data_IF_646576513411
#
_entry.id   IF_646576513411
#
_cell.length_a   1.000
_cell.length_b   1.000
_cell.length_c   1.000
_cell.angle_alpha   90.00
_cell.angle_beta   90.00
_cell.angle_gamma   90.00
#
_symmetry.space_group_name_H-M   'P 1'
#
loop_
_entity.id
_entity.type
_entity.pdbx_description
1 polymer ?
#
# COMPACT_ATOMS: atom_id res chain seq x y z
N UNK A 1 -20.57 2.01 -0.44
CA UNK A 1 -19.86 0.31 -0.07
C UNK A 1 -18.25 1.38 0.54
N UNK A 2 -17.88 0.87 1.75
CA UNK A 2 -16.60 1.38 2.37
C UNK A 2 -15.71 1.29 1.52
N UNK A 3 -14.59 1.94 1.50
CA UNK A 3 -13.19 1.93 0.75
C UNK A 3 -12.10 0.79 1.77
N UNK A 4 -11.55 -0.16 0.67
CA UNK A 4 -10.68 -1.15 1.65
C UNK A 4 -9.45 -0.15 2.65
N UNK A 5 -9.30 0.86 2.54
CA UNK A 5 -8.25 1.57 3.42
C UNK A 5 -8.64 1.89 4.37
N UNK A 6 -10.66 2.55 4.21
CA UNK A 6 -11.27 3.08 5.47
C UNK A 6 -11.45 1.68 6.56
N UNK A 7 -11.77 0.37 6.02
CA UNK A 7 -12.21 -0.63 6.84
C UNK A 7 -10.67 -1.01 7.58
N UNK A 8 -9.76 -1.02 7.30
CA UNK A 8 -8.06 -1.45 8.11
C UNK A 8 -7.84 0.05 8.58
N UNK A 9 -8.01 1.27 8.40
CA UNK A 9 -7.57 2.27 9.51
C UNK A 9 -8.43 2.24 10.46
N UNK A 10 -9.81 1.92 10.10
CA UNK A 10 -10.97 1.29 11.54
C UNK A 10 -10.46 0.49 12.40
N UNK A 11 -10.16 -0.70 11.78
CA UNK A 11 -9.36 -1.35 12.72
C UNK A 11 -7.81 -0.93 13.45
N UNK A 12 -7.41 -0.34 12.77
CA UNK A 12 -6.24 -0.13 13.26
C UNK A 12 -5.95 0.69 14.02
N UNK A 13 -6.84 1.94 14.17
CA UNK A 13 -7.28 2.59 15.04
C UNK A 13 -7.90 1.86 16.22
N UNK A 14 -8.70 0.81 16.34
CA UNK A 14 -9.49 0.42 17.42
C UNK A 14 -8.65 -0.32 18.41
N UNK A 15 -7.58 -0.97 17.47
CA UNK A 15 -5.69 -1.46 18.46
C UNK A 15 -5.15 -0.91 18.23
N UNK A 16 -5.31 0.51 18.53
CA UNK A 16 -4.13 1.07 18.59
C UNK A 16 -2.45 1.49 18.10
N UNK A 17 -2.68 0.70 17.07
CA UNK A 17 -1.88 0.96 15.86
C UNK A 17 -1.65 2.55 15.10
N UNK A 18 -0.58 2.88 14.44
CA UNK A 18 -0.16 4.15 14.20
C UNK A 18 -1.21 4.49 12.54
N UNK A 19 -1.78 5.32 12.94
CA UNK A 19 -2.40 5.63 11.50
C UNK A 19 -1.66 7.09 11.27
N UNK A 20 -2.05 8.13 9.85
CA UNK A 20 -1.44 9.49 10.32
C UNK A 20 -2.60 9.86 9.06
N UNK A 21 -3.19 11.27 9.42
CA UNK A 21 -4.22 11.92 8.93
C UNK A 21 -2.84 13.10 7.87
N UNK A 22 -1.77 12.86 7.83
CA UNK A 22 -0.78 13.83 6.86
C UNK A 22 0.64 12.72 6.28
N UNK A 23 0.77 13.41 5.07
CA UNK A 23 2.07 12.42 4.98
C UNK A 23 3.37 12.81 5.51
N UNK A 24 3.99 12.04 6.03
CA UNK A 24 5.08 12.04 6.97
C UNK A 24 6.09 10.65 6.57
N UNK A 25 7.74 11.06 6.66
CA UNK A 25 8.43 10.40 6.45
C UNK A 25 7.66 9.41 8.22
N UNK A 26 8.27 7.52 8.17
CA UNK A 26 8.26 6.95 8.90
C UNK A 26 9.60 6.75 9.73
N UNK A 27 9.61 6.94 10.98
CA UNK A 27 10.92 6.56 12.02
C UNK A 27 11.34 5.27 11.33
N UNK A 28 12.51 5.35 11.81
CA UNK A 28 13.16 4.01 10.53
C UNK A 28 12.98 2.36 11.89
N UNK A 29 12.77 2.77 13.04
CA UNK A 29 11.94 1.93 13.69
C UNK A 29 10.54 1.19 13.37
N UNK A 30 9.70 2.19 13.07
CA UNK A 30 8.61 1.55 12.27
C UNK A 30 8.75 1.18 11.20
N UNK A 31 9.36 2.07 10.07
CA UNK A 31 9.33 1.77 8.73
C UNK A 31 10.30 0.14 8.82
N UNK A 32 11.15 -0.22 9.66
CA UNK A 32 11.74 -1.70 10.02
C UNK A 32 10.61 -2.95 10.63
N UNK A 33 9.84 -2.33 11.36
CA UNK A 33 8.36 -3.01 11.50
C UNK A 33 7.37 -3.47 10.28
N UNK A 34 7.27 -2.55 9.89
CA UNK A 34 6.68 -2.87 8.84
C UNK A 34 6.81 -3.58 7.74
N UNK A 35 8.37 -3.65 7.31
CA UNK A 35 9.67 -4.72 6.41
C UNK A 35 9.46 -5.77 7.02
N UNK A 36 9.47 -6.10 8.60
CA UNK A 36 9.40 -7.57 9.18
C UNK A 36 7.87 -8.11 9.03
N UNK A 37 6.76 -6.99 9.16
CA UNK A 37 5.53 -7.65 8.94
C UNK A 37 5.13 -8.15 7.64
N UNK A 38 5.27 -7.09 6.72
CA UNK A 38 5.31 -7.29 5.40
C UNK A 38 5.93 -8.49 4.77
N UNK A 39 7.35 -8.95 5.25
CA UNK A 39 7.88 -10.02 4.96
C UNK A 39 7.52 -10.76 5.41
N UNK A 40 7.58 -11.01 6.73
CA UNK A 40 6.64 -12.33 7.17
C UNK A 40 5.06 -12.99 6.25
N UNK A 41 4.29 -12.28 6.17
CA UNK A 41 3.35 -12.80 5.53
C UNK A 41 3.17 -12.90 3.67
N UNK A 42 4.59 -12.29 3.13
CA UNK A 42 4.56 -12.57 1.83
C UNK A 42 5.68 -14.03 2.02
N UNK A 43 6.84 -14.22 2.91
CA UNK A 43 8.12 -14.89 2.91
C UNK A 43 7.79 -16.56 3.74
N UNK A 44 6.93 -16.26 4.62
CA UNK A 44 6.42 -17.64 5.56
C UNK A 44 5.26 -17.91 5.38
N UNK A 45 4.17 -17.04 5.03
CA UNK A 45 2.83 -18.32 4.53
C UNK A 45 2.74 -17.38 2.82
N UNK A 46 2.62 -16.21 2.08
CA UNK A 46 2.41 -16.31 0.82
C UNK A 46 3.16 -17.63 -0.08
N UNK A 47 3.92 -17.53 -0.18
CA UNK A 47 5.28 -17.98 -0.77
C UNK A 47 4.78 -19.30 -0.34
N UNK A 48 4.62 -20.51 0.92
CA UNK A 48 4.98 -21.83 0.97
C UNK A 48 3.15 -22.04 0.44
N UNK A 49 2.32 -20.64 0.98
CA UNK A 49 0.93 -21.49 0.28
C UNK A 49 0.76 -21.56 -1.23
N UNK A 50 1.22 -20.94 -2.20
CA UNK A 50 1.36 -21.09 -3.58
C UNK A 50 2.51 -21.90 -3.90
N UNK A 51 3.14 -22.64 -3.08
CA UNK A 51 4.06 -23.60 -3.47
C UNK A 51 3.61 -24.84 -3.34
N UNK A 52 2.29 -24.71 -2.36
CA UNK A 52 1.45 -25.95 -1.97
C UNK A 52 0.19 -26.05 -2.88
N UNK A 53 -0.23 -24.78 -3.43
CA UNK A 53 -1.25 -25.28 -3.59
C UNK A 53 -2.24 -25.31 -2.60
N UNK A 54 -2.13 -24.61 -1.70
CA UNK A 54 -3.14 -24.57 -1.01
C UNK A 54 -4.61 -23.16 -1.22
N UNK A 55 -5.14 -23.01 -1.89
CA UNK A 55 -6.61 -22.65 -2.31
C UNK A 55 -6.77 -21.44 -0.99
N UNK A 56 -7.30 -21.80 0.18
CA UNK A 56 -7.47 -21.33 1.48
C UNK A 56 -6.45 -20.14 2.05
N UNK A 57 -5.25 -20.88 2.40
CA UNK A 57 -3.97 -19.58 2.39
C UNK A 57 -2.89 -19.21 1.61
N UNK A 58 -3.58 -19.36 0.30
CA UNK A 58 -3.38 -18.35 -0.70
C UNK A 58 -3.82 -17.13 -0.79
N UNK A 59 -4.89 -17.02 -0.35
CA UNK A 59 -6.59 -16.07 -0.06
C UNK A 59 -5.88 -15.69 1.32
N UNK A 60 -5.93 -16.31 2.23
CA UNK A 60 -5.96 -15.53 3.09
C UNK A 60 -4.41 -14.67 3.41
N UNK A 61 -3.39 -15.77 3.55
CA UNK A 61 -1.94 -14.49 3.15
C UNK A 61 -1.92 -13.55 2.40
N UNK A 62 -2.75 -13.98 1.08
CA UNK A 62 -2.57 -12.42 0.43
C UNK A 62 -3.59 -11.38 0.95
N UNK A 63 -4.33 -11.85 1.20
CA UNK A 63 -5.42 -10.65 1.94
C UNK A 63 -4.05 -10.16 3.18
N UNK A 64 -3.67 -11.04 3.89
CA UNK A 64 -2.76 -10.11 5.11
C UNK A 64 -1.80 -9.36 4.32
N UNK A 65 -1.39 -9.59 3.40
CA UNK A 65 0.26 -8.84 2.72
C UNK A 65 -0.54 -8.01 2.32
N UNK A 66 -1.66 -7.40 1.46
CA UNK A 66 -2.74 -6.29 1.29
C UNK A 66 -2.88 -5.48 2.73
N UNK A 67 -3.56 -6.21 3.29
CA UNK A 67 -3.41 -5.01 4.97
C UNK A 67 -2.14 -4.34 5.45
N UNK A 68 -1.28 -5.23 5.90
CA UNK A 68 0.09 -4.41 5.92
C UNK A 68 0.80 -3.77 5.43
N UNK A 69 0.27 -4.06 3.87
CA UNK A 69 0.57 -2.92 2.69
C UNK A 69 0.15 -1.65 3.20
N UNK A 70 -1.51 -1.59 3.06
CA UNK A 70 -2.39 -0.80 3.05
C UNK A 70 -2.19 0.21 4.57
N UNK A 71 -2.04 -1.02 5.36
CA UNK A 71 -1.43 -0.43 7.36
C UNK A 71 -0.37 0.51 6.49
N UNK A 72 0.95 0.26 6.21
CA UNK A 72 1.84 0.94 5.92
C UNK A 72 1.55 2.34 5.10
N UNK A 73 0.97 2.24 4.43
CA UNK A 73 0.58 3.60 3.62
C UNK A 73 -0.26 4.50 4.30
N UNK A 74 -1.60 4.02 5.33
CA UNK A 74 -2.21 4.55 6.44
C UNK A 74 -1.28 5.57 7.55
N UNK A 75 -0.24 4.55 7.72
CA UNK A 75 0.54 5.55 8.82
C UNK A 75 1.54 6.36 8.31
N UNK A 76 1.96 5.72 7.02
CA UNK A 76 3.10 7.07 6.67
C UNK A 76 1.81 8.28 5.94
N UNK A 77 0.55 8.14 6.38
CA UNK A 77 -0.47 9.33 5.47
C UNK A 77 -0.84 9.45 4.19
N UNK A 78 -0.63 8.01 3.65
CA UNK A 78 -0.91 8.38 1.94
C UNK A 78 -2.41 7.71 1.87
N UNK A 79 -3.08 8.68 0.78
CA UNK A 79 -4.05 8.18 0.64
C UNK A 79 -4.19 6.90 -0.70
N UNK A 80 -4.58 5.72 -0.24
CA UNK A 80 -4.59 4.98 -1.33
C UNK A 80 -5.17 4.95 -2.57
N UNK A 81 -6.62 5.52 -2.66
CA UNK A 81 -7.42 6.14 -3.81
C UNK A 81 -6.76 6.74 -5.11
N UNK A 82 -6.25 7.89 -5.10
CA UNK A 82 -6.02 9.18 -6.13
C UNK A 82 -4.62 8.24 -6.65
N UNK A 83 -3.91 7.30 -5.44
CA UNK A 83 -2.38 7.20 -5.44
C UNK A 83 -2.79 5.68 -6.59
N UNK A 84 -3.44 4.86 -6.52
CA UNK A 84 -3.76 3.68 -6.96
C UNK A 84 -4.72 3.82 -8.42
N UNK A 85 -5.45 5.24 -8.35
CA UNK A 85 -5.75 5.38 -9.83
C UNK A 85 -4.87 5.74 -10.76
N UNK A 86 -3.83 6.28 -10.80
CA UNK A 86 -2.55 7.25 -11.04
C UNK A 86 -2.08 6.17 -11.56
N UNK A 87 -1.65 4.92 -10.75
CA UNK A 87 -0.62 3.98 -10.90
C UNK A 87 -1.61 3.22 -12.06
N UNK A 88 -2.79 3.09 -11.74
CA UNK A 88 -3.97 2.26 -12.67
C UNK A 88 -4.27 3.03 -14.37
N UNK A 89 -4.04 4.81 -14.32
CA UNK A 89 -3.84 5.44 -15.56
C UNK A 89 -2.82 5.10 -16.32
N UNK A 90 -1.47 5.09 -15.27
CA UNK A 90 -0.26 4.73 -16.23
C UNK A 90 0.04 3.70 -16.69
N UNK A 91 -0.93 2.38 -16.19
CA UNK A 91 -0.77 1.06 -16.70
C UNK A 91 -1.45 1.01 -17.73
N UNK A 92 -2.67 1.71 -17.70
CA UNK A 92 -3.64 1.64 -18.82
C UNK A 92 -2.68 2.55 -20.31
N UNK A 93 -2.14 3.17 -20.36
CA UNK A 93 -1.55 3.98 -21.01
C UNK A 93 -0.38 2.98 -21.68
N UNK A 94 -0.46 2.00 -21.31
CA UNK A 94 0.67 1.14 -22.19
C UNK A 94 -0.24 0.76 -23.18
N UNK A 95 -1.31 0.09 -22.97
CA UNK A 95 -2.04 -0.08 -24.43
C UNK A 95 -1.88 0.66 -25.65
N UNK A 96 -2.27 0.09 -26.97
CA UNK A 96 -1.76 0.01 -28.27
C UNK A 96 -2.58 1.55 -28.52
N UNK A 97 -2.62 2.46 -28.74
CA UNK A 97 -3.89 4.00 -28.98
C UNK A 97 -4.21 3.85 -29.94
N UNK A 98 -4.05 2.85 -31.18
CA UNK A 98 -4.53 2.69 -32.28
C UNK A 98 -5.73 1.59 -31.93
N UNK A 99 -5.34 0.19 -31.65
CA UNK A 99 -5.99 -0.66 -31.43
C UNK A 99 -6.45 -1.55 -29.81
N UNK A 100 -6.19 -0.58 -28.75
CA UNK A 100 -6.31 -0.55 -27.73
C UNK A 100 -5.93 -1.48 -27.00
N UNK A 101 -5.27 -2.69 -27.46
CA UNK A 101 -4.81 -4.16 -27.40
C UNK A 101 -3.14 -3.64 -26.59
N UNK A 102 -2.97 -4.83 -25.45
CA UNK A 102 -1.50 -4.84 -25.06
C UNK A 102 -0.49 -5.23 -25.64
N UNK A 103 0.62 -4.68 -25.86
CA UNK A 103 1.85 -4.78 -26.53
C UNK A 103 2.61 -6.05 -25.86
N UNK A 104 2.62 -7.10 -26.27
CA UNK A 104 3.51 -8.02 -25.43
C UNK A 104 4.90 -8.38 -26.14
N UNK A 105 5.79 -8.32 -25.29
CA UNK A 105 7.48 -9.07 -25.59
C UNK A 105 6.93 -10.26 -26.16
N UNK A 106 7.92 -10.11 -27.02
CA UNK A 106 8.59 -11.47 -27.85
C UNK A 106 9.63 -12.29 -27.61
N UNK A 107 10.17 -11.73 -26.27
CA UNK A 107 11.12 -12.50 -26.03
C UNK A 107 12.34 -11.43 -25.52
N UNK A 108 13.25 -11.93 -24.87
CA UNK A 108 14.67 -11.06 -24.90
C UNK A 108 15.87 -10.49 -25.55
N UNK A 109 15.85 -11.39 -26.66
CA UNK A 109 16.75 -11.47 -27.43
C UNK A 109 15.94 -10.49 -28.98
N UNK A 110 14.52 -9.96 -28.71
CA UNK A 110 13.72 -9.12 -29.85
C UNK A 110 13.33 -8.15 -29.07
N UNK A 111 13.09 -8.16 -28.30
CA UNK A 111 12.27 -6.88 -27.70
C UNK A 111 13.06 -6.32 -25.75
N UNK A 112 14.25 -7.08 -25.68
CA UNK A 112 15.06 -6.71 -24.33
C UNK A 112 14.23 -6.82 -23.37
N UNK A 113 13.05 -8.08 -22.84
CA UNK A 113 12.32 -8.06 -22.13
C UNK A 113 11.74 -9.61 -21.83
N UNK A 114 11.49 -10.10 -20.83
CA UNK A 114 11.26 -11.46 -20.99
C UNK A 114 9.79 -11.69 -21.66
N UNK A 115 9.76 -12.95 -22.60
CA UNK A 115 8.23 -13.15 -23.00
C UNK A 115 7.09 -13.32 -22.86
N UNK A 116 6.08 -12.33 -23.49
CA UNK A 116 4.83 -12.14 -22.37
C UNK A 116 4.88 -11.43 -21.18
N UNK A 117 6.13 -10.46 -20.99
CA UNK A 117 5.70 -8.75 -20.66
C UNK A 117 5.09 -8.12 -21.44
N UNK A 118 3.86 -7.57 -20.95
CA UNK A 118 3.66 -6.35 -21.32
C UNK A 118 4.19 -4.98 -21.52
N UNK A 119 4.67 -4.55 -22.41
CA UNK A 119 5.47 -3.15 -22.94
C UNK A 119 4.99 -1.87 -23.35
N UNK A 120 5.62 -1.32 -22.66
CA UNK A 120 5.27 0.06 -22.66
C UNK A 120 5.68 0.67 -24.43
N UNK A 121 3.72 0.84 -24.73
CA UNK A 121 3.34 1.61 -25.78
C UNK A 121 3.75 2.74 -26.36
N UNK A 122 3.70 3.32 -27.36
CA UNK A 122 4.06 4.83 -27.86
C UNK A 122 2.89 5.89 -26.98
N UNK A 123 2.15 5.66 -26.73
CA UNK A 123 1.04 6.64 -25.53
C UNK A 123 1.78 5.95 -23.61
N UNK A 124 2.50 5.66 -24.15
CA UNK A 124 2.78 5.37 -22.24
C UNK A 124 3.14 6.43 -21.68
N UNK A 125 2.20 6.81 -20.56
CA UNK A 125 2.77 7.73 -19.72
C UNK A 125 3.05 7.57 -18.25
N UNK A 126 4.56 7.17 -17.56
CA UNK A 126 4.20 7.60 -16.32
C UNK A 126 3.29 7.91 -15.43
N UNK A 127 3.11 7.31 -13.89
CA UNK A 127 2.61 7.84 -13.02
C UNK A 127 2.97 9.02 -12.45
N UNK A 128 2.70 9.97 -12.39
CA UNK A 128 2.94 11.16 -11.83
C UNK A 128 2.34 10.92 -10.19
N UNK A 129 3.06 10.45 -9.27
CA UNK A 129 2.77 10.14 -7.50
C UNK A 129 2.64 11.71 -6.98
N UNK A 130 4.08 12.33 -7.85
CA UNK A 130 4.57 13.12 -7.13
C UNK A 130 3.31 14.40 -7.01
N UNK A 131 2.41 14.50 -8.23
CA UNK A 131 1.64 15.54 -8.39
C UNK A 131 0.38 14.65 -7.37
N UNK A 132 0.11 13.69 -7.28
CA UNK A 132 -0.87 13.06 -6.70
C UNK A 132 -0.65 13.79 -4.54
N UNK A 133 0.69 13.33 -4.36
CA UNK A 133 0.99 13.52 -3.65
C UNK A 133 0.84 15.39 -2.88
N UNK A 134 1.30 16.03 -4.10
CA UNK A 134 1.14 17.43 -3.85
C UNK A 134 -0.32 18.15 -3.70
N UNK A 135 -1.38 17.59 -4.46
CA UNK A 135 -3.00 17.58 -4.83
C UNK A 135 -3.58 17.26 -3.28
N UNK A 136 -3.19 15.95 -2.52
CA UNK A 136 -3.71 15.44 -1.48
C UNK A 136 -3.31 16.21 -0.04
N UNK A 137 -2.14 16.41 -0.39
CA UNK A 137 -1.66 17.27 0.91
C UNK A 137 -2.26 18.99 0.78
N UNK A 138 -3.12 19.48 -0.24
CA UNK A 138 -4.08 20.09 0.12
C UNK A 138 -5.02 19.92 0.60
N UNK A 139 -6.06 18.99 0.15
CA UNK A 139 -7.26 18.53 0.27
C UNK A 139 -6.94 17.58 1.54
N UNK A 140 -6.40 17.43 2.98
CA UNK A 140 -6.45 16.74 3.72
C UNK A 140 -6.80 17.97 4.92
N UNK A 141 -7.86 18.24 4.70
CA UNK A 141 -8.77 18.75 6.05
C UNK A 141 -8.79 17.70 7.03
N UNK A 142 -8.49 18.61 8.39
CA UNK A 142 -8.71 17.65 9.89
C UNK A 142 -9.73 16.77 9.94
N UNK A 143 -10.30 16.63 8.98
CA UNK A 143 -11.68 15.43 9.02
C UNK A 143 -11.27 14.20 8.93
N UNK A 144 -11.01 13.86 7.98
CA UNK A 144 -10.16 12.55 7.11
C UNK A 144 -10.48 11.22 8.00
N UNK A 145 -10.46 11.34 9.25
CA UNK A 145 -10.14 9.97 9.80
C UNK A 145 -10.90 10.04 11.39
N UNK A 146 -11.66 11.35 11.64
CA UNK A 146 -11.87 11.23 13.35
C UNK A 146 -10.63 12.11 13.77
N UNK A 147 -11.33 12.59 15.00
CA UNK A 147 -10.27 13.23 15.87
C UNK A 147 -9.85 12.18 16.75
N UNK A 148 -8.97 11.52 16.66
CA UNK A 148 -8.65 10.84 17.73
C UNK A 148 -6.88 11.63 18.12
N UNK A 149 -6.85 11.60 20.02
CA UNK A 149 -5.71 12.07 20.17
C UNK A 149 -4.41 11.40 19.50
N UNK A 150 -3.29 12.84 19.47
CA UNK A 150 -2.25 12.45 18.73
C UNK A 150 -1.43 11.10 19.71
N UNK A 151 -0.74 10.29 19.71
CA UNK A 151 0.12 9.33 20.21
C UNK A 151 0.76 9.97 21.55
N UNK A 152 1.33 11.54 21.21
CA UNK A 152 2.32 12.76 22.41
C UNK A 152 0.66 12.51 23.18
N UNK A 153 -0.55 12.51 23.23
CA UNK A 153 -1.52 12.84 23.76
C UNK A 153 -1.79 11.29 24.75
N UNK A 154 -1.64 10.83 24.35
CA UNK A 154 -1.60 9.53 25.44
C UNK A 154 -0.49 8.85 26.25
N UNK A 155 -1.37 8.09 27.25
CA UNK A 155 -0.80 7.84 27.81
C UNK A 155 -0.26 6.45 28.02
N UNK A 156 0.79 5.62 28.43
CA UNK A 156 1.05 4.27 28.60
C UNK A 156 0.16 3.41 28.53
N UNK A 157 -1.05 4.17 29.47
CA UNK A 157 -2.07 3.27 30.18
C UNK A 157 -2.83 3.12 29.15
N UNK A 158 -2.74 4.05 27.88
CA UNK A 158 -4.11 4.29 27.06
C UNK A 158 -3.93 3.34 26.09
N UNK A 159 -2.57 2.56 26.21
CA UNK A 159 -2.19 1.49 25.28
C UNK A 159 -2.46 0.16 25.58
N UNK A 160 -2.61 -0.53 24.42
CA UNK A 160 -2.65 -1.97 24.59
C UNK A 160 -1.78 -2.78 25.06
N UNK A 161 -1.77 -3.26 26.24
CA UNK A 161 -0.70 -4.07 27.10
C UNK A 161 0.58 -4.85 26.71
N UNK A 162 0.84 -4.75 24.99
CA UNK A 162 1.84 -5.28 24.06
C UNK A 162 2.52 -3.93 23.85
N UNK A 163 2.48 -3.25 23.78
CA UNK A 163 3.44 -1.83 23.00
C UNK A 163 3.39 -0.28 24.29
N UNK A 164 4.41 -0.18 24.22
CA UNK A 164 5.22 1.28 25.38
C UNK A 164 5.32 2.63 24.03
N UNK A 165 4.80 3.41 24.56
CA UNK A 165 5.05 4.91 23.99
C UNK A 165 6.40 4.89 23.38
N UNK A 166 7.61 3.96 24.27
CA UNK A 166 8.68 3.86 23.33
C UNK A 166 8.61 3.05 21.86
N UNK A 167 7.92 2.43 21.77
CA UNK A 167 7.62 1.40 20.29
C UNK A 167 7.43 1.94 19.31
N UNK A 168 6.85 3.66 19.32
CA UNK A 168 6.40 4.42 18.35
C UNK A 168 6.83 5.80 18.22
N UNK A 169 7.89 6.31 18.97
CA UNK A 169 8.82 7.26 19.13
C UNK A 169 10.11 7.31 18.68
#
# INVERSE_FOLDING_TARGET
MESMQRAIVDWRTKFGLPVSDSIRTLHPEAAQAHIELIREEFEEELVPALLSGDTVEIYDAGLDVIVYVIGLLSDAGYDLEPGLAEVMRGNYSKLDPETGEPIYSRGQEIDGAPLGKVLKGSAYVAPDLAAVIASGAADLGAEKWGAEPALSELSDDDLPGMWSRSDFL
#
